data_IF_420186356080
#
_entry.id   IF_420186356080
#
_cell.length_a   1.000
_cell.length_b   1.000
_cell.length_c   1.000
_cell.angle_alpha   90.00
_cell.angle_beta   90.00
_cell.angle_gamma   90.00
#
_symmetry.space_group_name_H-M   'P 1'
#
loop_
_entity.id
_entity.type
_entity.pdbx_description
1 polymer ?
#
# COMPACT_ATOMS: atom_id res chain seq x y z
N UNK A 1 -15.93 9.18 11.75
CA UNK A 1 -14.09 9.28 12.09
C UNK A 1 -13.79 10.48 12.55
N UNK A 2 -13.10 10.44 13.68
CA UNK A 2 -12.59 12.04 14.18
C UNK A 2 -11.22 11.99 12.89
N UNK A 3 -10.71 13.83 13.13
CA UNK A 3 -9.78 13.76 12.20
C UNK A 3 -8.23 12.73 12.46
N UNK A 4 -8.02 13.11 13.40
CA UNK A 4 -6.98 11.73 13.90
C UNK A 4 -7.07 10.48 13.60
N UNK A 5 -7.95 9.72 13.69
CA UNK A 5 -8.45 8.77 13.14
C UNK A 5 -8.71 7.97 11.69
N UNK A 6 -8.87 9.31 10.67
CA UNK A 6 -8.61 9.37 9.12
C UNK A 6 -7.15 9.68 9.20
N UNK A 7 -6.17 10.45 10.08
CA UNK A 7 -4.87 10.46 9.52
C UNK A 7 -4.36 9.23 10.30
N UNK A 8 -4.23 8.42 11.21
CA UNK A 8 -4.13 6.93 11.56
C UNK A 8 -3.94 6.38 10.68
N UNK A 9 -5.04 6.32 10.02
CA UNK A 9 -5.77 5.30 8.90
C UNK A 9 -4.76 5.17 7.71
N UNK A 10 -4.73 6.81 7.30
CA UNK A 10 -4.42 7.05 5.51
C UNK A 10 -2.56 6.97 6.13
N UNK A 11 -1.97 7.39 7.03
CA UNK A 11 -0.60 6.83 7.40
C UNK A 11 -0.72 5.07 7.48
N UNK A 12 -1.42 4.68 8.07
CA UNK A 12 -1.41 3.27 7.88
C UNK A 12 -1.41 2.14 6.65
N UNK A 13 -2.47 2.62 6.22
CA UNK A 13 -2.61 2.22 4.14
C UNK A 13 -1.38 2.74 3.47
N UNK A 14 -0.55 4.49 3.84
CA UNK A 14 0.43 4.42 2.72
C UNK A 14 1.99 3.29 3.50
N UNK A 15 2.09 3.51 5.09
CA UNK A 15 2.98 2.61 5.26
C UNK A 15 3.20 0.96 4.67
N UNK A 16 1.52 0.44 4.80
CA UNK A 16 0.99 -0.39 3.96
C UNK A 16 1.75 -0.80 2.37
N UNK A 17 1.23 0.35 2.30
CA UNK A 17 1.11 0.39 0.13
C UNK A 17 2.95 0.29 -0.20
N UNK A 18 3.70 1.05 1.05
CA UNK A 18 5.23 0.95 0.55
C UNK A 18 5.74 -0.54 1.15
N UNK A 19 5.54 -0.88 2.12
CA UNK A 19 5.20 -2.19 2.53
C UNK A 19 5.21 -3.66 0.95
N UNK A 20 3.97 -3.08 0.70
CA UNK A 20 3.43 -3.63 -0.27
C UNK A 20 4.66 -4.04 -2.00
N UNK A 21 4.73 -2.62 -1.86
CA UNK A 21 5.89 -2.36 -2.83
C UNK A 21 7.17 -2.79 -2.68
N UNK A 22 7.77 -3.15 -1.49
CA UNK A 22 8.77 -3.86 -1.10
C UNK A 22 8.63 -5.19 -1.81
N UNK A 23 7.55 -5.98 -1.25
CA UNK A 23 7.21 -7.20 -1.17
C UNK A 23 6.86 -7.76 -2.98
N UNK A 24 6.60 -6.71 -3.91
CA UNK A 24 6.98 -6.68 -5.19
C UNK A 24 8.14 -7.05 -5.91
N UNK A 25 9.12 -5.74 -5.24
CA UNK A 25 10.32 -6.12 -5.82
C UNK A 25 11.26 -6.83 -5.06
N UNK A 26 10.85 -8.01 -4.14
CA UNK A 26 11.10 -9.24 -3.82
C UNK A 26 10.78 -10.32 -4.66
N UNK A 27 8.97 -10.32 -4.87
CA UNK A 27 8.70 -11.07 -5.80
C UNK A 27 9.13 -11.40 -7.32
N UNK A 28 9.86 -10.01 -7.95
CA UNK A 28 11.19 -9.90 -8.78
C UNK A 28 12.56 -10.87 -8.65
N UNK A 29 12.73 -10.94 -7.56
CA UNK A 29 13.56 -11.80 -7.30
C UNK A 29 13.67 -13.61 -7.24
N UNK A 30 11.84 -13.79 -7.18
CA UNK A 30 11.71 -15.48 -7.20
C UNK A 30 11.61 -15.96 -8.73
N UNK A 31 11.12 -17.13 -8.16
CA UNK A 31 11.13 -18.51 -9.27
C UNK A 31 9.62 -18.13 -9.70
N UNK A 32 8.76 -17.43 -9.13
CA UNK A 32 7.57 -16.94 -9.61
C UNK A 32 7.16 -15.30 -9.55
N UNK A 33 8.61 -14.54 -10.94
CA UNK A 33 7.96 -13.60 -10.80
C UNK A 33 7.30 -12.81 -11.00
N UNK A 34 6.27 -13.20 -12.05
CA UNK A 34 4.79 -12.27 -12.31
C UNK A 34 3.79 -12.53 -11.30
N UNK A 35 3.61 -13.76 -10.51
CA UNK A 35 2.92 -13.85 -10.17
C UNK A 35 3.00 -12.76 -9.00
N UNK A 36 4.02 -12.85 -8.44
CA UNK A 36 3.92 -12.57 -6.57
C UNK A 36 4.27 -10.99 -7.31
N UNK A 37 4.93 -10.58 -8.23
CA UNK A 37 5.41 -9.20 -8.34
C UNK A 37 3.81 -8.27 -8.43
N UNK A 38 3.24 -8.94 -9.48
CA UNK A 38 1.99 -8.12 -9.86
C UNK A 38 1.03 -8.35 -8.66
N UNK A 39 0.65 -9.20 -8.03
CA UNK A 39 -0.03 -9.33 -6.68
C UNK A 39 0.33 -8.27 -5.82
N UNK A 40 1.76 -8.29 -5.33
CA UNK A 40 1.67 -6.84 -4.36
C UNK A 40 1.90 -5.83 -4.83
N UNK A 41 2.06 -5.49 -6.41
CA UNK A 41 1.46 -4.33 -6.97
C UNK A 41 0.78 -3.73 -6.99
N UNK A 42 -0.87 -5.05 -7.12
CA UNK A 42 -2.13 -4.49 -6.86
C UNK A 42 -2.30 -4.06 -5.51
N UNK A 43 -1.87 -4.61 -4.83
CA UNK A 43 -1.93 -4.41 -3.29
C UNK A 43 -1.82 -2.80 -2.73
N UNK A 44 -0.69 -3.17 -3.76
CA UNK A 44 0.26 -1.36 -3.15
C UNK A 44 -0.87 -0.68 -3.68
N UNK A 45 -1.04 -0.50 -4.53
CA UNK A 45 -2.05 0.73 -5.15
C UNK A 45 -3.12 0.70 -4.71
N UNK A 46 -4.01 0.06 -4.59
CA UNK A 46 -5.12 -0.18 -3.82
C UNK A 46 -4.92 0.39 -2.36
N UNK A 47 -3.55 -0.17 -1.47
CA UNK A 47 -3.49 1.03 -0.32
C UNK A 47 -3.52 1.86 -0.24
N UNK A 48 -2.17 2.55 -1.36
CA UNK A 48 -2.35 3.67 -1.59
C UNK A 48 -3.53 4.55 -1.82
N UNK A 49 -4.41 4.68 -2.81
CA UNK A 49 -5.49 5.27 -3.47
C UNK A 49 -6.49 5.10 -1.98
N UNK A 50 -6.69 4.33 -1.17
CA UNK A 50 -7.26 4.37 -0.23
C UNK A 50 -6.71 5.16 0.56
N UNK A 51 -4.92 5.25 0.96
CA UNK A 51 -4.38 5.91 1.74
C UNK A 51 -4.57 7.20 0.99
N UNK A 52 -4.36 7.53 0.25
CA UNK A 52 -4.93 9.08 -0.12
C UNK A 52 -6.30 10.21 0.32
N UNK A 53 -7.23 8.57 -0.35
CA UNK A 53 -8.47 9.04 0.28
C UNK A 53 -9.09 9.32 1.50
N UNK A 54 -8.24 9.26 2.54
CA UNK A 54 -8.77 8.63 3.75
C UNK A 54 -7.43 10.41 4.04
N UNK A 55 -6.81 10.89 3.54
CA UNK A 55 -5.79 11.86 4.10
C UNK A 55 -6.92 12.89 4.40
N UNK A 56 -6.65 13.41 5.71
CA UNK A 56 -7.45 14.21 6.12
C UNK A 56 -6.85 15.66 5.38
N UNK A 57 -8.12 16.78 4.61
CA UNK A 57 -7.62 18.17 4.37
C UNK A 57 -7.56 19.00 5.73
N UNK A 58 -6.30 19.85 5.91
CA UNK A 58 -6.43 20.16 6.71
C UNK A 58 -7.05 21.67 7.04
#
# INVERSE_FOLDING_TARGET
MKKKDKKLLSDVLMVGAAISVVFSAIGYLGTDIWLASTQWLLVASVLALFGVYFKPEE
#
